data_IF_653917238267
#
_entry.id   IF_653917238267
#
_cell.length_a   1.000
_cell.length_b   1.000
_cell.length_c   1.000
_cell.angle_alpha   90.00
_cell.angle_beta   90.00
_cell.angle_gamma   90.00
#
_symmetry.space_group_name_H-M   'P 1'
#
loop_
_entity.id
_entity.type
_entity.pdbx_description
1 polymer ?
#
# COMPACT_ATOMS: atom_id res chain seq x y z
N UNK A 1 15.42 13.95 14.77
CA UNK A 1 15.40 13.70 13.23
C UNK A 1 14.61 12.01 13.36
N UNK A 2 13.50 12.23 13.52
CA UNK A 2 12.51 10.51 13.70
C UNK A 2 12.43 10.50 12.13
N UNK A 3 12.39 8.93 12.46
CA UNK A 3 12.94 8.69 10.97
C UNK A 3 11.41 8.44 9.87
N UNK A 4 11.38 8.63 8.91
CA UNK A 4 9.98 8.70 7.99
C UNK A 4 9.66 7.32 7.97
N UNK A 5 9.09 7.49 9.07
CA UNK A 5 8.39 5.79 9.26
C UNK A 5 6.82 6.08 8.82
N UNK A 6 7.29 5.21 7.41
CA UNK A 6 6.37 5.00 6.28
C UNK A 6 4.85 4.35 6.78
N UNK A 7 5.31 3.44 7.72
CA UNK A 7 4.02 3.20 8.68
C UNK A 7 3.93 3.33 9.85
N UNK A 8 2.63 3.48 10.57
CA UNK A 8 3.26 3.96 12.27
C UNK A 8 3.59 2.53 12.94
N UNK A 9 4.04 2.59 14.00
CA UNK A 9 4.23 1.60 14.82
C UNK A 9 3.21 0.27 15.04
N UNK A 10 1.91 0.83 15.20
CA UNK A 10 0.49 -0.08 15.50
C UNK A 10 0.26 -1.16 14.02
N UNK A 11 1.08 -0.72 12.68
CA UNK A 11 1.32 -1.32 11.51
C UNK A 11 2.18 -2.06 11.63
N UNK A 12 3.34 -1.88 11.20
CA UNK A 12 4.46 -2.42 12.27
C UNK A 12 4.41 -3.72 13.06
N UNK A 13 4.14 -3.71 14.13
CA UNK A 13 3.41 -4.57 14.88
C UNK A 13 2.62 -5.80 14.15
N UNK A 14 1.47 -5.29 13.23
CA UNK A 14 0.76 -6.09 12.75
C UNK A 14 0.85 -6.86 11.82
N UNK A 15 2.12 -6.30 10.88
CA UNK A 15 3.00 -6.80 9.76
C UNK A 15 3.56 -8.25 10.42
N UNK A 16 4.25 -7.61 11.65
CA UNK A 16 5.56 -8.27 12.39
C UNK A 16 4.94 -9.49 13.18
N UNK A 17 3.29 -9.26 14.04
CA UNK A 17 2.75 -10.52 14.19
C UNK A 17 2.45 -11.38 12.71
N UNK A 18 2.00 -10.85 12.09
CA UNK A 18 1.54 -12.19 11.17
C UNK A 18 2.95 -12.69 10.27
N UNK A 19 2.25 -14.02 10.09
CA UNK A 19 3.18 -15.20 9.61
C UNK A 19 3.44 -15.44 8.33
N UNK A 20 4.10 -14.31 8.00
CA UNK A 20 4.76 -13.86 6.94
C UNK A 20 6.00 -14.08 6.31
N UNK A 21 6.71 -14.73 5.39
CA UNK A 21 7.96 -14.41 4.90
C UNK A 21 9.02 -13.16 4.76
N UNK A 22 9.93 -13.00 4.97
CA UNK A 22 10.73 -11.55 4.91
C UNK A 22 10.17 -10.91 3.47
N UNK A 23 9.82 -11.79 2.30
CA UNK A 23 9.79 -10.97 1.46
C UNK A 23 7.72 -10.55 1.42
N UNK A 24 7.42 -11.26 1.61
CA UNK A 24 5.56 -10.91 2.32
C UNK A 24 5.33 -9.80 3.52
N UNK A 25 6.54 -9.89 4.03
CA UNK A 25 6.32 -8.49 5.19
C UNK A 25 6.63 -6.88 4.51
N UNK A 26 7.85 -7.45 3.33
CA UNK A 26 7.72 -6.02 2.81
C UNK A 26 6.87 -5.74 1.62
N UNK A 27 6.39 -6.83 1.32
CA UNK A 27 5.62 -6.75 0.23
C UNK A 27 4.01 -5.90 0.56
N UNK A 28 3.27 -6.61 2.08
CA UNK A 28 2.61 -5.74 2.78
C UNK A 28 2.77 -4.34 3.33
N UNK A 29 3.83 -4.54 3.84
CA UNK A 29 4.33 -2.99 4.26
C UNK A 29 3.81 -1.98 2.74
N UNK A 30 4.65 -2.18 2.13
CA UNK A 30 4.42 -1.44 0.93
C UNK A 30 3.12 -1.55 0.27
N UNK A 31 2.30 -2.45 0.64
CA UNK A 31 0.68 -2.52 0.00
C UNK A 31 -0.11 -1.35 1.20
N UNK A 32 0.31 -1.84 2.45
CA UNK A 32 -0.57 -0.52 2.95
C UNK A 32 -0.06 0.93 3.06
N UNK A 33 1.21 1.12 2.88
CA UNK A 33 1.50 2.41 2.22
C UNK A 33 1.12 3.43 1.19
N UNK A 34 0.96 2.03 0.40
CA UNK A 34 0.20 2.33 -1.00
C UNK A 34 -1.17 2.53 -0.56
N UNK A 35 -2.37 1.90 0.05
CA UNK A 35 -3.08 1.99 0.56
C UNK A 35 -3.45 3.37 0.97
N UNK A 36 -2.69 3.56 2.08
CA UNK A 36 -2.73 5.00 2.79
C UNK A 36 -2.99 6.17 1.69
N UNK A 37 -1.73 5.86 1.19
CA UNK A 37 -1.26 7.16 -0.47
C UNK A 37 -2.46 7.34 -1.69
N UNK A 38 -3.28 5.75 -1.71
CA UNK A 38 -4.35 5.87 -2.56
C UNK A 38 -5.76 6.62 -1.75
N UNK A 39 -5.98 6.34 -0.77
CA UNK A 39 -7.11 7.05 0.28
C UNK A 39 -6.69 8.35 0.12
N UNK A 40 -5.56 9.16 0.10
CA UNK A 40 -4.98 10.13 0.32
C UNK A 40 -5.26 11.12 -0.94
N UNK A 41 -4.88 10.31 -2.26
CA UNK A 41 -5.11 11.01 -3.86
C UNK A 41 -6.28 10.90 -3.89
N UNK A 42 -7.17 10.18 -3.73
CA UNK A 42 -8.65 9.58 -3.80
C UNK A 42 -9.06 10.86 -3.09
N UNK A 43 -9.11 11.07 -1.81
CA UNK A 43 -9.63 12.17 -1.49
C UNK A 43 -9.33 13.23 -1.62
N UNK A 44 -8.31 13.75 -1.90
CA UNK A 44 -7.94 15.23 -2.63
C UNK A 44 -8.37 15.23 -4.29
N UNK A 45 -8.79 14.23 -5.15
CA UNK A 45 -8.95 14.28 -6.46
C UNK A 45 -10.36 14.25 -6.27
N UNK A 46 -11.04 13.56 -4.86
CA UNK A 46 -12.82 13.91 -5.28
C UNK A 46 -13.35 12.35 -5.71
N UNK A 47 -12.32 11.80 -5.90
CA UNK A 47 -12.66 10.37 -6.32
C UNK A 47 -12.60 8.72 -5.52
N UNK A 48 -12.72 8.33 -6.07
CA UNK A 48 -12.77 6.58 -5.86
C UNK A 48 -11.44 6.17 -5.67
N UNK A 49 -10.39 5.02 -5.11
CA UNK A 49 -9.21 4.18 -5.25
C UNK A 49 -9.51 3.64 -6.67
N UNK A 50 -11.16 2.93 -6.90
CA UNK A 50 -11.80 2.21 -7.81
C UNK A 50 -11.33 3.01 -9.47
N UNK A 51 -11.67 4.63 -9.11
CA UNK A 51 -11.02 5.19 -10.28
C UNK A 51 -10.04 5.72 -10.58
N UNK A 52 -9.03 5.64 -9.88
CA UNK A 52 -7.34 6.13 -9.68
C UNK A 52 -6.75 5.86 -10.85
N UNK A 53 -6.43 6.92 -11.57
CA UNK A 53 -5.31 6.24 -13.16
C UNK A 53 -3.61 5.97 -12.20
N UNK A 54 -2.87 4.69 -12.78
CA UNK A 54 -1.96 4.99 -12.96
C UNK A 54 -1.13 6.25 -12.88
N UNK A 55 -1.32 6.80 -13.74
CA UNK A 55 -0.89 8.26 -14.06
C UNK A 55 -0.82 9.08 -12.74
N UNK A 56 -2.00 9.28 -11.95
CA UNK A 56 -2.03 9.90 -10.89
C UNK A 56 -1.59 9.79 -9.60
N UNK A 57 -1.02 8.15 -9.90
CA UNK A 57 -0.49 7.72 -8.34
C UNK A 57 1.52 8.33 -9.25
N UNK A 58 1.37 7.87 -10.45
CA UNK A 58 2.71 8.22 -10.47
C UNK A 58 2.58 9.70 -10.58
N UNK A 59 2.00 10.55 -11.05
CA UNK A 59 2.16 12.07 -10.40
C UNK A 59 2.35 12.37 -8.93
N UNK A 60 1.61 11.55 -8.36
CA UNK A 60 1.37 11.52 -6.56
C UNK A 60 2.91 11.16 -6.20
N UNK A 61 3.34 10.20 -6.18
CA UNK A 61 4.66 9.69 -5.97
C UNK A 61 5.69 10.74 -6.42
N UNK A 62 5.68 11.33 -7.83
CA UNK A 62 7.09 12.37 -7.79
C UNK A 62 6.67 13.63 -6.99
N UNK A 63 5.13 13.97 -7.00
CA UNK A 63 5.23 15.39 -5.38
C UNK A 63 4.85 14.84 -4.28
N UNK A 64 5.46 13.59 -3.73
CA UNK A 64 4.99 13.13 -2.46
C UNK A 64 6.88 13.88 -1.70
N UNK A 65 6.74 15.15 -0.55
CA UNK A 65 7.90 14.74 -0.53
C UNK A 65 8.90 14.00 0.76
N UNK A 66 8.21 13.17 1.08
CA UNK A 66 8.46 11.81 2.07
C UNK A 66 9.31 11.17 0.82
N UNK A 67 8.28 10.65 -0.10
CA UNK A 67 9.57 9.60 -1.56
C UNK A 67 10.96 10.50 -1.79
N UNK A 68 10.67 11.95 -2.03
CA UNK A 68 11.66 13.33 -3.00
C UNK A 68 12.88 13.35 -1.68
N UNK A 69 12.42 13.06 -0.42
CA UNK A 69 13.92 12.51 0.62
C UNK A 69 14.44 11.58 0.80
N UNK A 70 13.71 10.23 0.48
CA UNK A 70 13.68 8.32 0.39
C UNK A 70 14.46 7.95 -0.64
N UNK A 71 14.49 9.18 -1.68
CA UNK A 71 15.54 8.43 -3.07
C UNK A 71 15.61 9.58 -4.23
N UNK A 72 16.02 8.84 -4.81
CA UNK A 72 15.72 9.81 -6.45
C UNK A 72 15.06 9.10 -7.45
N UNK A 73 15.16 9.66 -8.81
CA UNK A 73 14.14 9.71 -9.71
C UNK A 73 13.57 8.24 -10.34
N UNK A 74 15.01 7.33 -10.41
CA UNK A 74 14.46 6.01 -10.29
C UNK A 74 13.92 5.73 -9.24
N UNK A 75 14.56 5.79 -7.97
CA UNK A 75 13.25 5.05 -6.94
C UNK A 75 11.84 5.45 -6.48
N UNK A 76 11.71 7.09 -7.34
CA UNK A 76 10.34 7.05 -7.66
C UNK A 76 9.47 6.21 -8.46
N UNK A 77 10.39 6.03 -9.59
CA UNK A 77 9.64 5.40 -10.85
C UNK A 77 9.33 3.42 -10.29
N UNK A 78 10.54 3.29 -9.56
CA UNK A 78 10.60 1.70 -9.28
C UNK A 78 8.87 2.13 -8.10
N UNK A 79 8.82 2.70 -6.87
CA UNK A 79 7.66 3.00 -5.73
C UNK A 79 6.53 3.37 -6.71
N UNK A 80 6.45 3.82 -7.95
CA UNK A 80 4.93 3.79 -8.62
C UNK A 80 4.50 2.71 -9.05
N UNK A 81 5.35 1.85 -9.90
CA UNK A 81 5.49 0.74 -9.75
C UNK A 81 5.21 -0.36 -8.75
N UNK A 82 5.51 -0.29 -7.73
CA UNK A 82 5.16 -0.98 -6.62
C UNK A 82 3.59 -0.55 -5.63
N UNK A 83 3.54 0.67 -5.83
CA UNK A 83 1.64 1.53 -5.63
C UNK A 83 0.84 0.53 -6.78
N UNK A 84 1.19 1.14 -7.73
CA UNK A 84 0.17 0.34 -9.18
C UNK A 84 0.21 -1.06 -8.85
N UNK A 85 0.96 -2.00 -8.70
CA UNK A 85 0.81 -3.74 -8.64
C UNK A 85 0.27 -3.59 -7.20
N UNK A 86 0.46 -2.92 -6.03
CA UNK A 86 -0.47 -3.27 -5.17
C UNK A 86 -2.16 -2.88 -5.56
N UNK A 87 -2.43 -1.82 -6.12
CA UNK A 87 -3.91 -2.00 -6.24
C UNK A 87 -4.35 -3.76 -6.31
N UNK A 88 -3.70 -4.22 -7.25
CA UNK A 88 -4.72 -5.71 -7.44
C UNK A 88 -4.63 -6.35 -5.96
N UNK A 89 -4.24 -6.63 -5.22
CA UNK A 89 -4.28 -7.42 -4.10
C UNK A 89 -5.44 -6.63 -3.53
N UNK A 90 -4.98 -5.47 -3.18
CA UNK A 90 -6.13 -4.28 -2.58
C UNK A 90 -7.17 -4.64 -3.27
N UNK A 91 -7.68 -4.42 -4.40
CA UNK A 91 -9.23 -4.74 -5.22
C UNK A 91 -9.37 -5.61 -5.20
N UNK A 92 -8.92 -7.30 -4.89
CA UNK A 92 -8.83 -8.41 -4.76
C UNK A 92 -9.47 -8.82 -3.24
N UNK A 93 -8.53 -7.94 -2.13
CA UNK A 93 -9.57 -7.48 -0.62
C UNK A 93 -10.53 -7.29 -0.57
N UNK A 94 -10.75 -6.06 -1.15
CA UNK A 94 -12.20 -5.37 -1.28
C UNK A 94 -12.94 -5.89 -1.74
N UNK A 95 -13.08 -7.13 -2.92
CA UNK A 95 -13.96 -8.00 -3.42
C UNK A 95 -14.14 -9.18 -2.38
N UNK A 96 -13.28 -9.94 -1.69
CA UNK A 96 -13.06 -10.51 -1.64
C UNK A 96 -13.98 -10.83 0.30
N UNK A 97 -13.59 -9.21 0.87
CA UNK A 97 -14.80 -8.78 1.82
C UNK A 97 -15.68 -7.67 1.70
N UNK A 98 -16.15 -7.92 0.31
CA UNK A 98 -17.70 -7.44 0.06
C UNK A 98 -17.70 -5.98 0.29
N UNK A 99 -16.91 -5.16 0.24
CA UNK A 99 -16.41 -4.17 0.35
C UNK A 99 -15.50 -3.06 -0.35
N UNK A 100 -15.73 -1.67 -0.50
CA UNK A 100 -15.54 -0.85 -0.87
C UNK A 100 -14.10 -0.85 -0.84
N UNK A 101 -13.17 -0.10 -1.84
CA UNK A 101 -11.28 -0.40 -1.43
C UNK A 101 -10.99 1.02 -0.65
N UNK A 102 -12.08 1.75 -1.28
CA UNK A 102 -12.18 2.79 0.48
C UNK A 102 -12.42 2.96 1.31
N UNK A 103 -13.03 1.80 1.95
CA UNK A 103 -13.38 1.14 3.06
C UNK A 103 -12.41 0.00 3.85
N UNK A 104 -11.37 -0.07 3.03
CA UNK A 104 -10.19 -1.16 3.12
C UNK A 104 -9.66 -0.83 4.63
N UNK A 105 -9.58 -1.40 5.75
CA UNK A 105 -8.93 -1.60 6.88
C UNK A 105 -7.16 -2.15 6.46
N UNK A 106 -6.54 -1.87 6.92
CA UNK A 106 -4.93 -2.36 6.99
C UNK A 106 -5.05 -3.62 7.53
N UNK A 107 -5.73 -3.68 8.71
CA UNK A 107 -5.49 -5.02 9.23
C UNK A 107 -6.20 -6.35 8.25
N UNK A 108 -7.30 -5.81 7.23
CA UNK A 108 -7.66 -6.82 6.44
C UNK A 108 -6.38 -6.85 5.32
N UNK A 109 -5.40 -6.28 4.86
CA UNK A 109 -4.72 -6.36 4.11
C UNK A 109 -3.67 -7.27 4.86
N UNK A 110 -3.45 -6.88 5.96
CA UNK A 110 -2.34 -7.74 6.45
C UNK A 110 -3.10 -9.22 7.02
N UNK A 111 -4.03 -9.69 6.95
CA UNK A 111 -4.77 -11.21 7.46
C UNK A 111 -4.95 -11.67 5.54
N UNK A 112 -5.15 -10.43 5.08
CA UNK A 112 -5.38 -11.18 3.81
C UNK A 112 -3.92 -11.85 2.90
N UNK A 113 -2.93 -10.99 3.42
CA UNK A 113 -1.27 -11.39 2.76
C UNK A 113 -0.56 -12.89 3.77
N UNK A 114 -1.49 -12.79 5.16
CA UNK A 114 -1.20 -13.91 5.74
C UNK A 114 -1.67 -15.45 5.38
N UNK A 115 -2.94 -15.04 4.85
CA UNK A 115 -4.12 -15.98 4.54
C UNK A 115 -3.23 -16.52 2.90
N UNK A 116 -2.87 -15.93 2.04
CA UNK A 116 -2.25 -15.91 0.67
C UNK A 116 -1.12 -16.53 0.75
N UNK A 117 0.06 -15.78 1.60
CA UNK A 117 1.21 -16.63 2.28
C UNK A 117 0.98 -18.14 2.55
N UNK A 118 0.29 -18.84 3.86
CA UNK A 118 -0.47 -19.98 3.73
C UNK A 118 -0.78 -20.80 2.74
N UNK A 119 -1.11 -20.01 1.54
CA UNK A 119 -1.48 -20.97 0.91
C UNK A 119 -0.72 -21.48 -0.69
N UNK A 120 0.37 -20.35 -0.48
CA UNK A 120 1.55 -20.65 -0.88
C UNK A 120 2.85 -21.71 -0.16
N UNK A 121 2.85 -22.29 0.73
CA UNK A 121 3.02 -23.55 1.52
C UNK A 121 2.89 -24.67 1.05
#
# INVERSE_FOLDING_TARGET
MEPAEFLTPEECAEVDKALLTSHDKFTTRVTIYALRSLKQIAQQANTSIATLQSAQIEAWVYQDASLQKAGDGEFRRFFSQLVISSLKPLRRIAREADIEIDNLAIAQVVVWFEQEAKKKL
#
